data_IF_594054715088
#
_entry.id   IF_594054715088
#
_cell.length_a   1.000
_cell.length_b   1.000
_cell.length_c   1.000
_cell.angle_alpha   90.00
_cell.angle_beta   90.00
_cell.angle_gamma   90.00
#
_symmetry.space_group_name_H-M   'P 1'
#
loop_
_entity.id
_entity.type
_entity.pdbx_description
1 polymer ?
#
# COMPACT_ATOMS: atom_id res chain seq x y z
N UNK A 1 6.08 11.33 0.47
CA UNK A 1 5.41 10.36 0.86
C UNK A 1 5.10 9.25 -0.42
N UNK A 2 5.45 7.66 -0.61
CA UNK A 2 5.46 7.19 -1.64
C UNK A 2 4.05 7.38 -2.17
N UNK A 3 3.58 7.54 -3.27
CA UNK A 3 2.44 7.88 -4.13
C UNK A 3 1.61 6.93 -3.99
N UNK A 4 2.05 5.33 -4.10
CA UNK A 4 1.50 4.51 -3.67
C UNK A 4 0.62 4.33 -2.04
N UNK A 5 1.27 4.45 -1.48
CA UNK A 5 0.65 4.23 0.30
C UNK A 5 -0.12 5.03 0.54
N UNK A 6 -0.06 6.51 0.12
CA UNK A 6 -1.02 7.65 -0.09
C UNK A 6 -1.95 6.86 -0.59
N UNK A 7 -2.31 6.69 -1.80
CA UNK A 7 -3.51 6.05 -2.63
C UNK A 7 -4.18 5.13 -1.90
N UNK A 8 -3.37 4.52 -1.19
CA UNK A 8 -4.00 2.95 -0.53
C UNK A 8 -4.52 3.64 0.95
N UNK A 9 -4.10 4.51 1.23
CA UNK A 9 -4.24 5.08 2.51
C UNK A 9 -5.73 5.75 2.31
N UNK A 10 -5.89 6.70 1.38
CA UNK A 10 -7.58 6.89 0.90
C UNK A 10 -8.21 5.77 0.25
N UNK A 11 -7.82 5.13 0.33
CA UNK A 11 -8.76 3.57 -0.05
C UNK A 11 -8.92 3.64 -1.59
N UNK A 12 -7.65 3.11 -1.94
CA UNK A 12 -7.70 3.05 -3.82
C UNK A 12 -7.80 1.49 -3.43
N UNK A 13 -8.18 0.99 -4.65
CA UNK A 13 -7.99 -0.44 -4.68
C UNK A 13 -7.06 -0.54 -6.26
N UNK A 14 -5.74 -1.22 -6.12
CA UNK A 14 -4.78 -1.80 -7.19
C UNK A 14 -5.69 -3.04 -7.75
N UNK A 15 -5.52 -3.31 -9.41
CA UNK A 15 -6.25 -3.95 -10.20
C UNK A 15 -5.16 -4.93 -10.35
N UNK A 16 -5.40 -6.08 -10.86
CA UNK A 16 -4.68 -7.38 -11.32
C UNK A 16 -3.22 -7.09 -10.99
N UNK A 17 -2.87 -6.48 -12.09
CA UNK A 17 -1.12 -6.60 -12.22
C UNK A 17 -0.19 -5.97 -11.26
N UNK A 18 -1.32 -4.17 -10.70
CA UNK A 18 -0.74 -3.44 -9.78
C UNK A 18 -0.53 -4.29 -8.52
N UNK A 19 -1.91 -5.03 -8.41
CA UNK A 19 -1.60 -5.85 -7.03
C UNK A 19 -0.54 -6.94 -6.68
N UNK A 20 -0.53 -7.52 -8.02
CA UNK A 20 0.72 -8.97 -7.90
C UNK A 20 2.21 -8.19 -7.92
N UNK A 21 2.16 -6.73 -8.21
CA UNK A 21 3.24 -6.13 -8.44
C UNK A 21 3.44 -5.48 -6.87
N UNK A 22 2.86 -4.57 -6.29
CA UNK A 22 2.54 -4.21 -5.10
C UNK A 22 3.06 -5.56 -3.88
N UNK A 23 2.26 -6.89 -4.06
CA UNK A 23 2.41 -7.87 -3.12
C UNK A 23 4.00 -8.53 -2.96
N UNK A 24 4.58 -8.57 -4.41
CA UNK A 24 5.96 -9.09 -4.65
C UNK A 24 7.05 -7.83 -3.95
N UNK A 25 6.36 -6.52 -4.20
CA UNK A 25 7.20 -5.66 -3.84
C UNK A 25 7.06 -4.66 -2.21
N UNK A 26 6.10 -6.47 -1.62
CA UNK A 26 5.89 -5.61 0.45
C UNK A 26 5.24 -4.71 0.70
N UNK A 27 4.55 -4.49 -0.38
CA UNK A 27 3.93 -2.98 -0.18
C UNK A 27 2.75 -2.96 1.05
N UNK A 28 1.88 -3.71 0.73
CA UNK A 28 1.21 -3.67 2.15
C UNK A 28 1.65 -4.24 3.37
N UNK A 29 2.98 -4.52 3.29
CA UNK A 29 3.53 -5.09 5.17
C UNK A 29 3.86 -3.39 5.53
N UNK A 30 4.25 -2.57 4.25
CA UNK A 30 4.69 -1.33 4.80
C UNK A 30 3.34 -0.43 4.95
N UNK A 31 2.63 -0.48 4.59
CA UNK A 31 1.41 -0.24 4.90
C UNK A 31 0.60 -0.24 6.33
N UNK A 32 0.66 -1.70 6.61
CA UNK A 32 0.50 -1.85 7.96
C UNK A 32 1.05 -1.33 8.94
N UNK A 33 2.20 -1.86 8.30
CA UNK A 33 3.39 -1.05 9.82
C UNK A 33 3.43 0.75 9.24
N UNK A 34 3.03 1.76 8.62
CA UNK A 34 2.75 2.75 8.78
C UNK A 34 1.04 3.33 9.50
N UNK A 35 0.28 2.41 9.31
CA UNK A 35 -0.78 2.33 10.08
C UNK A 35 -0.68 2.26 11.55
N UNK A 36 0.33 1.68 11.97
CA UNK A 36 0.52 1.38 13.61
C UNK A 36 1.11 2.73 13.99
N UNK A 37 1.88 3.28 13.38
CA UNK A 37 2.50 4.72 13.32
C UNK A 37 1.62 6.07 13.66
N UNK A 38 0.38 5.70 12.87
CA UNK A 38 -0.38 7.25 12.32
C UNK A 38 -2.05 6.84 13.26
N UNK A 39 -1.83 5.78 14.42
CA UNK A 39 -2.79 5.67 15.52
C UNK A 39 -2.27 5.94 16.85
#
# INVERSE_FOLDING_TARGET
VPAILYFLAKGAQPTGTVHDISKKAEVFNEFRFNQTKFN
#
